data_IF_931789734164
#
_entry.id   IF_931789734164
#
_cell.length_a   1.000
_cell.length_b   1.000
_cell.length_c   1.000
_cell.angle_alpha   90.00
_cell.angle_beta   90.00
_cell.angle_gamma   90.00
#
_symmetry.space_group_name_H-M   'P 1'
#
loop_
_entity.id
_entity.type
_entity.pdbx_description
1 polymer ?
#
# COMPACT_ATOMS: atom_id res chain seq x y z
N UNK A 1 -10.83 -4.78 4.97
CA UNK A 1 -10.12 -4.59 4.39
C UNK A 1 -10.57 -5.37 3.21
N UNK A 2 -11.26 -4.86 2.23
CA UNK A 2 -12.21 -5.53 0.80
C UNK A 2 -11.03 -6.07 -0.30
N UNK A 3 -10.98 -7.32 -0.18
CA UNK A 3 -10.35 -8.06 -1.35
C UNK A 3 -11.05 -7.81 -2.95
N UNK A 4 -10.13 -6.88 -3.61
CA UNK A 4 -11.27 -7.04 -4.86
C UNK A 4 -11.01 -8.37 -5.89
N UNK A 5 -12.20 -8.42 -6.68
CA UNK A 5 -11.98 -9.80 -7.22
C UNK A 5 -11.19 -10.08 -8.39
N UNK A 6 -10.51 -11.18 -8.72
CA UNK A 6 -9.83 -11.37 -9.82
C UNK A 6 -10.38 -11.53 -10.99
N UNK A 7 -11.09 -10.12 -11.25
CA UNK A 7 -11.52 -10.17 -12.69
C UNK A 7 -11.09 -8.54 -13.11
N UNK A 8 -11.20 -8.53 -14.28
CA UNK A 8 -10.44 -7.25 -15.24
C UNK A 8 -11.40 -5.97 -15.24
N UNK A 9 -11.41 -5.42 -13.80
CA UNK A 9 -11.44 -4.10 -12.96
C UNK A 9 -10.22 -3.30 -13.90
N UNK A 10 -10.76 -2.12 -14.30
CA UNK A 10 -9.59 -0.78 -14.97
C UNK A 10 -9.88 0.03 -13.05
N UNK A 11 -8.52 0.17 -12.83
CA UNK A 11 -8.09 0.95 -11.38
C UNK A 11 -8.38 2.06 -11.91
N UNK A 12 -8.27 3.48 -11.19
CA UNK A 12 -7.63 4.77 -11.95
C UNK A 12 -5.90 4.70 -11.27
N UNK A 13 -5.53 4.57 -9.99
CA UNK A 13 -4.77 4.47 -9.35
C UNK A 13 -4.31 2.89 -8.57
N UNK A 14 -3.12 2.29 -9.44
CA UNK A 14 -2.64 1.17 -8.34
C UNK A 14 -1.28 1.32 -7.94
N UNK A 15 -1.09 1.37 -6.54
CA UNK A 15 0.34 1.12 -5.88
C UNK A 15 0.82 0.29 -5.42
N UNK A 16 1.72 -0.56 -5.77
CA UNK A 16 2.37 -1.22 -5.49
C UNK A 16 3.15 -1.31 -4.26
N UNK A 17 2.76 -2.29 -3.03
CA UNK A 17 3.62 -1.87 -2.14
C UNK A 17 3.14 -1.21 -0.83
N UNK A 18 3.35 -1.68 0.16
CA UNK A 18 2.30 -1.20 1.55
C UNK A 18 3.77 -0.92 2.60
N UNK A 19 4.69 -0.04 1.83
CA UNK A 19 5.58 0.37 2.75
C UNK A 19 5.25 1.62 3.32
N UNK A 20 6.06 2.81 4.25
CA UNK A 20 6.20 4.04 3.91
C UNK A 20 5.26 4.71 2.93
N UNK A 21 6.45 4.72 1.47
CA UNK A 21 6.18 5.51 0.65
C UNK A 21 4.53 4.90 0.20
N UNK A 22 4.33 3.76 -0.08
CA UNK A 22 3.30 3.03 -0.60
C UNK A 22 1.69 3.75 0.09
N UNK A 23 1.74 3.93 1.45
CA UNK A 23 0.28 4.39 2.19
C UNK A 23 0.63 5.61 2.07
N UNK A 24 2.18 6.12 2.26
CA UNK A 24 1.80 8.05 1.25
C UNK A 24 1.14 7.99 0.41
N UNK A 25 1.29 7.40 -0.74
CA UNK A 25 0.88 7.75 -2.34
C UNK A 25 -0.41 7.44 -2.19
N UNK A 26 -0.84 6.40 -1.09
CA UNK A 26 -2.45 6.20 -1.10
C UNK A 26 -3.06 7.33 -0.48
N UNK A 27 -2.40 7.95 0.37
CA UNK A 27 -3.34 9.10 1.43
C UNK A 27 -3.39 10.33 0.16
N UNK A 28 -2.26 10.69 -0.34
CA UNK A 28 -2.21 11.79 -1.03
C UNK A 28 -3.74 11.49 -2.56
N UNK A 29 -3.27 10.51 -3.09
CA UNK A 29 -4.03 9.45 -3.91
C UNK A 29 -6.31 9.40 -3.44
N UNK A 30 -5.95 9.09 -2.45
CA UNK A 30 -7.60 9.18 -1.44
C UNK A 30 -8.00 10.28 -1.35
N UNK A 31 -7.15 11.21 -1.06
CA UNK A 31 -7.73 12.80 -0.76
C UNK A 31 -8.04 13.30 -1.87
N UNK A 32 -7.26 13.24 -2.91
CA UNK A 32 -7.45 13.35 -4.47
C UNK A 32 -8.74 12.90 -5.22
N UNK A 33 -9.80 12.00 -4.68
CA UNK A 33 -10.42 11.10 -5.00
C UNK A 33 -10.44 10.51 -6.07
N UNK A 34 -9.02 10.15 -6.32
CA UNK A 34 -8.42 8.72 -7.55
C UNK A 34 -9.15 7.46 -6.75
N UNK A 35 -9.62 6.93 -5.66
CA UNK A 35 -9.61 5.70 -5.31
C UNK A 35 -8.87 4.65 -5.44
N UNK A 36 -7.47 4.93 -4.73
CA UNK A 36 -6.45 4.23 -4.87
C UNK A 36 -6.74 2.85 -4.38
N UNK A 37 -6.21 1.56 -5.29
CA UNK A 37 -6.36 0.69 -5.46
C UNK A 37 -4.30 -0.16 -4.24
N UNK A 38 -4.49 -0.27 -3.52
CA UNK A 38 -3.16 -0.46 -2.67
C UNK A 38 -3.06 -2.38 -2.82
N UNK A 39 -2.39 -2.81 -3.72
CA UNK A 39 -1.48 -3.81 -3.37
C UNK A 39 0.14 -4.62 -2.66
N UNK A 40 -0.87 -4.94 -1.17
CA UNK A 40 0.41 -5.11 -0.34
C UNK A 40 1.11 -5.74 -0.42
N UNK A 41 1.45 -6.77 -0.89
CA UNK A 41 2.71 -7.27 -1.17
C UNK A 41 2.66 -8.39 -0.20
N UNK A 42 2.84 -10.01 0.08
CA UNK A 42 2.71 -10.98 0.69
C UNK A 42 3.39 -12.33 0.81
N UNK A 43 4.03 -12.52 -0.59
CA UNK A 43 4.39 -13.67 -0.69
C UNK A 43 5.84 -13.43 -1.06
N UNK A 44 5.90 -12.62 -2.23
CA UNK A 44 7.20 -12.36 -2.81
C UNK A 44 8.49 -11.75 -2.19
N UNK A 45 8.36 -12.38 -1.08
CA UNK A 45 9.80 -12.11 -0.31
C UNK A 45 9.60 -10.54 0.66
N UNK A 46 8.36 -9.77 0.48
CA UNK A 46 8.22 -8.89 1.11
C UNK A 46 6.79 -9.45 2.31
N UNK A 47 7.19 -8.48 3.66
CA UNK A 47 6.11 -8.58 4.38
C UNK A 47 5.20 -7.44 4.27
N UNK A 48 3.97 -7.28 4.23
CA UNK A 48 2.96 -6.09 4.45
C UNK A 48 3.51 -5.29 5.79
N UNK A 49 3.43 -3.74 4.90
CA UNK A 49 4.54 -2.68 6.33
C UNK A 49 5.95 -2.59 5.73
N UNK A 50 6.42 -3.78 5.00
CA UNK A 50 8.19 -3.24 4.57
C UNK A 50 9.00 -3.25 5.37
N UNK A 51 10.34 -3.04 5.42
CA UNK A 51 11.09 -2.70 6.53
C UNK A 51 10.96 -2.66 8.00
N UNK A 52 9.71 -1.43 7.91
CA UNK A 52 9.41 -1.31 9.65
C UNK A 52 9.06 -1.66 10.21
N UNK A 53 8.66 -3.32 9.35
CA UNK A 53 7.36 -4.50 10.24
C UNK A 53 9.02 -5.08 11.13
N UNK A 54 9.57 -5.14 10.73
CA UNK A 54 10.76 -6.00 11.40
C UNK A 54 11.96 -4.77 12.21
N UNK A 55 11.90 -3.61 12.49
CA UNK A 55 12.56 -3.12 13.35
C UNK A 55 11.54 -2.58 14.91
N UNK A 56 12.73 -2.58 15.33
CA UNK A 56 12.00 -1.85 16.88
C UNK A 56 11.33 -0.34 17.02
N UNK A 57 12.30 0.64 17.42
CA UNK A 57 11.80 2.02 17.20
C UNK A 57 12.39 2.81 16.02
N UNK A 58 11.53 3.68 15.42
CA UNK A 58 11.27 4.44 14.12
C UNK A 58 11.91 5.73 15.37
N UNK A 59 13.13 6.19 15.38
CA UNK A 59 13.18 7.58 15.75
C UNK A 59 13.52 8.89 15.13
N UNK A 60 13.51 8.35 13.64
CA UNK A 60 13.65 9.68 12.29
C UNK A 60 12.14 9.92 11.88
N UNK A 61 11.14 9.70 12.18
CA UNK A 61 10.10 9.99 11.58
C UNK A 61 9.34 10.84 12.19
N UNK A 62 8.74 11.73 11.41
CA UNK A 62 8.61 13.57 12.14
C UNK A 62 7.24 13.20 12.62
N UNK A 63 6.64 13.66 13.62
CA UNK A 63 5.67 14.01 14.48
C UNK A 63 5.62 12.59 15.57
N UNK A 64 6.87 12.24 16.08
CA UNK A 64 7.13 10.98 16.96
C UNK A 64 8.42 11.64 18.21
N UNK A 65 8.59 12.44 18.71
CA UNK A 65 9.45 13.03 19.55
C UNK A 65 10.37 11.74 20.42
N UNK A 66 9.60 11.05 20.86
CA UNK A 66 10.24 9.99 21.66
C UNK A 66 10.45 8.45 20.84
N UNK A 67 10.11 8.26 19.49
CA UNK A 67 9.90 7.53 18.79
C UNK A 67 8.82 6.57 18.25
N UNK A 68 8.34 5.69 17.65
CA UNK A 68 7.48 5.11 17.61
C UNK A 68 7.62 3.38 17.18
N UNK A 69 7.13 2.33 17.39
CA UNK A 69 7.45 1.41 17.23
C UNK A 69 7.30 1.11 15.58
N UNK A 70 7.94 0.07 15.32
CA UNK A 70 7.84 -0.10 13.12
C UNK A 70 6.57 -0.34 13.32
N UNK A 71 6.45 -1.77 13.67
CA UNK A 71 4.79 -1.92 13.12
C UNK A 71 3.65 -1.34 13.59
N UNK A 72 3.20 -0.64 15.01
CA UNK A 72 2.75 0.44 15.04
C UNK A 72 2.80 1.88 14.15
N UNK A 73 2.96 2.38 13.79
CA UNK A 73 3.53 3.27 12.58
C UNK A 73 2.95 2.41 11.76
N UNK A 74 3.79 1.48 11.24
CA UNK A 74 3.02 0.58 9.96
C UNK A 74 1.55 0.93 9.84
N UNK A 75 0.80 0.60 11.01
CA UNK A 75 -0.98 0.10 11.34
C UNK A 75 -1.34 1.34 11.50
N UNK A 76 -0.52 2.87 11.79
CA UNK A 76 -0.84 4.03 12.03
C UNK A 76 -1.31 4.25 10.09
N UNK A 77 -0.04 4.10 9.74
CA UNK A 77 -0.58 4.35 8.21
C UNK A 77 -1.33 3.87 7.50
N UNK A 78 -1.60 2.43 7.64
CA UNK A 78 -2.72 1.67 7.13
C UNK A 78 -3.81 2.24 7.24
N UNK A 79 -4.28 2.48 8.40
CA UNK A 79 -5.59 2.96 9.08
C UNK A 79 -5.82 4.42 8.60
N UNK A 80 -4.96 4.88 8.34
CA UNK A 80 -4.98 6.55 7.59
C UNK A 80 -5.36 6.50 6.20
N UNK A 81 -4.53 5.87 5.19
CA UNK A 81 -5.09 5.11 3.93
C UNK A 81 -6.40 5.06 4.06
N UNK A 82 -6.95 3.90 4.87
CA UNK A 82 -8.02 2.99 4.73
C UNK A 82 -9.29 4.13 4.82
N UNK A 83 -9.20 5.09 5.77
CA UNK A 83 -9.83 6.34 6.38
C UNK A 83 -10.25 6.90 5.44
N UNK A 84 -9.29 7.41 4.21
CA UNK A 84 -9.30 8.17 3.53
C UNK A 84 -10.32 6.97 1.70
N UNK A 85 -10.15 6.37 2.03
CA UNK A 85 -10.57 5.39 0.89
C UNK A 85 -10.08 4.74 0.17
N UNK A 86 -8.96 4.09 0.16
CA UNK A 86 -7.82 3.33 -0.11
C UNK A 86 -8.69 1.83 -0.01
N UNK A 87 -8.44 1.51 -0.91
CA UNK A 87 -9.02 -0.29 -1.35
C UNK A 87 -7.42 -1.23 -1.27
N UNK A 88 -7.58 -2.01 -0.18
CA UNK A 88 -5.92 -2.71 -0.42
C UNK A 88 -6.78 -4.15 -0.39
N UNK A 89 -5.30 -4.96 -1.62
CA UNK A 89 -5.78 -5.94 -1.55
C UNK A 89 -4.70 -6.62 -1.20
N UNK A 90 -4.67 -7.85 -0.79
CA UNK A 90 -3.84 -8.68 -0.27
C UNK A 90 -3.25 -9.72 -1.14
N UNK A 91 -2.44 -9.04 -1.85
CA UNK A 91 -1.80 -9.92 -3.26
C UNK A 91 -0.46 -9.55 -3.04
N UNK A 92 0.72 -10.07 -4.34
CA UNK A 92 1.83 -9.93 -4.99
C UNK A 92 1.15 -9.31 -6.76
N UNK A 93 2.51 -8.43 -7.05
CA UNK A 93 1.67 -8.06 -8.79
C UNK A 93 3.15 -9.17 -8.93
N UNK A 94 2.59 -9.82 -10.16
CA UNK A 94 3.84 -10.82 -10.70
C UNK A 94 3.97 -10.63 -12.21
N UNK A 95 3.47 -9.31 -12.92
CA UNK A 95 3.99 -9.01 -13.47
C UNK A 95 2.99 -7.76 -14.25
N UNK A 96 3.85 -6.82 -15.03
CA UNK A 96 3.14 -5.38 -15.06
C UNK A 96 3.78 -4.76 -16.96
N UNK A 97 2.22 -5.10 -17.52
CA UNK A 97 2.56 -4.63 -19.54
C UNK A 97 2.13 -3.07 -19.05
N UNK A 98 2.93 -2.12 -19.53
CA UNK A 98 2.89 -1.07 -19.94
C UNK A 98 2.48 -0.57 -21.62
N UNK A 99 2.73 -1.74 -22.38
CA UNK A 99 2.72 -1.88 -23.89
C UNK A 99 1.26 -1.10 -24.38
N UNK A 100 -0.09 -0.81 -23.52
CA UNK A 100 -1.01 -0.57 -23.88
C UNK A 100 -1.82 0.58 -22.68
N UNK A 101 -2.69 0.78 -23.37
CA UNK A 101 -3.22 1.75 -22.27
C UNK A 101 -4.67 0.96 -22.39
N UNK A 102 -5.27 0.85 -20.90
CA UNK A 102 -4.54 0.72 -19.68
C UNK A 102 -3.61 -0.31 -19.18
N UNK A 103 -2.41 0.16 -18.50
CA UNK A 103 -1.62 -0.83 -18.43
C UNK A 103 -2.31 -2.29 -17.77
N UNK A 104 -1.41 -3.08 -17.93
CA UNK A 104 -2.00 -4.48 -17.23
C UNK A 104 -0.96 -4.85 -16.38
N UNK A 105 -1.82 -4.84 -15.04
CA UNK A 105 -1.30 -5.83 -14.06
C UNK A 105 -1.81 -7.36 -13.44
N UNK A 106 -0.92 -8.03 -13.02
CA UNK A 106 -1.28 -9.12 -12.89
C UNK A 106 -0.63 -9.74 -11.11
N UNK A 107 -1.34 -10.39 -10.50
CA UNK A 107 -1.61 -10.98 -8.92
C UNK A 107 -1.54 -12.15 -8.80
N UNK A 108 -0.94 -12.93 -7.89
CA UNK A 108 -1.39 -13.90 -7.75
C UNK A 108 -2.75 -14.40 -7.47
#
# INVERSE_FOLDING_TARGET
MENKEKNSNVENVVIIGSGPSGYTAAIYAARANLQPLLVTGFNSGGIPGGQLMTTTFVENFPGFPDGVLGPELMDLMMAQAERWGTNLYESDVVSINTDSHPFELKTL
#
